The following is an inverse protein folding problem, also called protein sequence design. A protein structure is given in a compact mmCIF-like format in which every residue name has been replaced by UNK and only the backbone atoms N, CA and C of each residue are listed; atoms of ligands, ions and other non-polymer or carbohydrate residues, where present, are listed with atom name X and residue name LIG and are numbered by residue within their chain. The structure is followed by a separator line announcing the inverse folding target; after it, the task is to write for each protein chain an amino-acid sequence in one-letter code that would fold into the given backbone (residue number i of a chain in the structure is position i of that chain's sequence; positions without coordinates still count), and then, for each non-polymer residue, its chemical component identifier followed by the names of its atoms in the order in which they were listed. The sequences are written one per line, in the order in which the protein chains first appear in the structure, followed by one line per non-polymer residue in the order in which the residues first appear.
data_IF_361977860147
#
_entry.id   IF_361977860147
#
_cell.length_a   1.000
_cell.length_b   1.000
_cell.length_c   1.000
_cell.angle_alpha   90.00
_cell.angle_beta   90.00
_cell.angle_gamma   90.00
#
_symmetry.space_group_name_H-M   'P 1'
#
loop_
_entity.id
_entity.type
_entity.pdbx_description
1 polymer ?
#
# COMPACT_ATOMS: atom_id res chain seq x y z
N UNK A 1 -67.89 -52.04 -59.36
CA UNK A 1 -68.09 -51.76 -58.25
C UNK A 1 -69.16 -50.51 -57.84
N UNK A 2 -70.25 -50.76 -57.58
CA UNK A 2 -71.60 -49.83 -56.86
C UNK A 2 -70.75 -49.07 -55.90
N UNK A 3 -70.54 -47.83 -56.16
CA UNK A 3 -70.55 -46.59 -55.55
C UNK A 3 -71.63 -46.53 -54.13
N UNK A 4 -71.51 -46.31 -52.86
CA UNK A 4 -72.23 -46.73 -51.96
C UNK A 4 -72.98 -45.09 -52.28
N UNK A 5 -74.11 -44.71 -52.46
CA UNK A 5 -74.38 -43.43 -52.49
C UNK A 5 -75.23 -43.01 -51.41
N UNK A 6 -74.55 -42.39 -50.78
CA UNK A 6 -75.29 -41.94 -49.12
C UNK A 6 -76.46 -40.97 -49.15
N UNK A 7 -77.32 -40.89 -49.00
CA UNK A 7 -78.52 -39.82 -49.49
C UNK A 7 -77.87 -38.51 -48.39
N UNK A 8 -78.23 -37.59 -49.33
CA UNK A 8 -77.61 -36.14 -48.50
C UNK A 8 -78.06 -35.98 -47.22
N UNK A 9 -78.74 -36.22 -46.52
CA UNK A 9 -79.28 -36.64 -44.51
C UNK A 9 -78.02 -37.45 -43.89
N UNK A 10 -77.68 -38.13 -44.56
CA UNK A 10 -77.03 -39.16 -44.13
C UNK A 10 -75.13 -39.00 -44.32
N UNK A 11 -74.60 -37.88 -45.20
CA UNK A 11 -74.07 -37.36 -45.62
C UNK A 11 -73.53 -36.15 -44.45
N UNK A 12 -74.42 -35.98 -44.28
CA UNK A 12 -74.33 -33.97 -43.59
C UNK A 12 -74.53 -34.54 -42.16
N UNK A 13 -75.24 -35.84 -41.60
CA UNK A 13 -74.78 -36.34 -40.17
C UNK A 13 -73.38 -37.05 -39.64
N UNK A 14 -72.62 -37.43 -41.08
CA UNK A 14 -71.50 -38.18 -40.81
C UNK A 14 -70.10 -36.93 -40.90
N UNK A 15 -70.29 -35.65 -41.89
CA UNK A 15 -69.92 -34.64 -41.86
C UNK A 15 -69.79 -34.53 -40.43
N UNK A 16 -70.93 -34.11 -39.87
CA UNK A 16 -70.79 -33.37 -38.48
C UNK A 16 -70.51 -33.83 -37.65
N UNK A 17 -70.41 -34.94 -37.16
CA UNK A 17 -69.50 -36.02 -36.80
C UNK A 17 -68.27 -36.31 -36.72
N UNK A 18 -68.03 -36.69 -38.13
CA UNK A 18 -66.35 -36.05 -38.25
C UNK A 18 -65.59 -34.32 -37.69
N UNK A 19 -66.50 -33.79 -37.91
CA UNK A 19 -66.30 -32.32 -37.05
C UNK A 19 -66.61 -32.20 -36.22
N UNK A 20 -67.05 -32.98 -35.16
CA UNK A 20 -67.29 -33.10 -33.84
C UNK A 20 -66.20 -34.02 -33.00
N UNK A 21 -65.36 -34.90 -34.13
CA UNK A 21 -64.36 -35.58 -33.88
C UNK A 21 -62.80 -35.05 -34.14
N UNK A 22 -62.96 -34.23 -34.80
CA UNK A 22 -61.67 -33.24 -34.76
C UNK A 22 -62.26 -32.58 -33.69
N UNK A 23 -63.27 -32.02 -33.33
CA UNK A 23 -63.03 -30.64 -32.37
C UNK A 23 -62.33 -31.70 -31.38
N UNK A 24 -62.77 -32.30 -30.73
CA UNK A 24 -62.77 -33.22 -29.47
C UNK A 24 -61.41 -33.55 -29.65
N UNK A 25 -60.70 -34.20 -30.60
CA UNK A 25 -59.17 -34.20 -30.77
C UNK A 25 -58.25 -32.66 -30.46
N UNK A 26 -58.69 -32.14 -30.99
CA UNK A 26 -57.99 -30.60 -30.82
C UNK A 26 -58.08 -30.16 -29.58
N UNK A 27 -59.20 -30.10 -28.70
CA UNK A 27 -59.32 -29.90 -27.40
C UNK A 27 -58.84 -30.24 -26.51
N UNK A 28 -58.59 -31.98 -26.73
CA UNK A 28 -57.95 -32.55 -25.76
C UNK A 28 -56.32 -32.93 -26.10
N UNK A 29 -56.15 -32.37 -27.23
CA UNK A 29 -54.94 -31.56 -27.60
C UNK A 29 -54.47 -30.41 -26.89
N UNK A 30 -55.16 -29.50 -27.18
CA UNK A 30 -55.07 -28.46 -26.46
C UNK A 30 -55.21 -28.86 -24.61
N UNK A 31 -55.54 -29.54 -24.25
CA UNK A 31 -55.85 -29.31 -22.74
C UNK A 31 -54.44 -30.60 -21.85
N UNK A 32 -54.31 -31.82 -23.14
CA UNK A 32 -53.17 -31.71 -22.62
C UNK A 32 -51.73 -30.77 -22.22
N UNK A 33 -51.63 -30.14 -23.49
CA UNK A 33 -50.50 -29.29 -23.39
C UNK A 33 -50.53 -27.82 -22.69
N UNK A 34 -51.71 -27.38 -22.22
CA UNK A 34 -52.24 -26.33 -21.93
C UNK A 34 -52.15 -25.08 -22.60
N UNK A 35 -51.74 -25.37 -24.21
CA UNK A 35 -51.56 -24.54 -25.52
C UNK A 35 -52.58 -24.51 -26.40
N UNK A 36 -53.34 -22.61 -26.46
CA UNK A 36 -54.56 -23.20 -27.66
C UNK A 36 -53.43 -23.21 -28.74
N UNK A 37 -52.52 -23.12 -28.79
CA UNK A 37 -51.54 -22.78 -30.29
C UNK A 37 -50.51 -24.15 -30.22
N UNK A 38 -50.63 -25.35 -31.14
CA UNK A 38 -49.51 -26.39 -30.78
C UNK A 38 -48.80 -26.95 -32.10
N UNK A 39 -49.13 -26.32 -32.83
CA UNK A 39 -48.41 -26.15 -33.74
C UNK A 39 -48.50 -24.94 -34.78
N UNK A 40 -47.24 -24.61 -35.67
CA UNK A 40 -47.73 -24.06 -37.35
C UNK A 40 -48.84 -24.08 -37.83
N UNK A 41 -49.36 -25.28 -37.86
CA UNK A 41 -50.76 -25.25 -38.92
C UNK A 41 -51.87 -24.53 -37.84
N UNK A 42 -51.71 -24.96 -36.66
CA UNK A 42 -52.75 -23.89 -35.84
C UNK A 42 -52.64 -22.83 -35.81
N UNK A 43 -51.73 -21.77 -36.02
CA UNK A 43 -51.60 -20.34 -36.06
C UNK A 43 -50.43 -20.13 -36.13
N UNK A 44 -49.72 -19.71 -37.54
CA UNK A 44 -48.05 -19.87 -37.58
C UNK A 44 -47.15 -18.58 -36.80
N UNK A 45 -48.03 -17.38 -36.69
CA UNK A 45 -47.52 -15.84 -36.16
C UNK A 45 -48.00 -16.29 -34.44
N UNK A 46 -48.50 -17.26 -33.94
CA UNK A 46 -48.34 -17.49 -32.35
C UNK A 46 -47.48 -18.21 -32.23
N UNK A 47 -47.14 -19.28 -32.82
CA UNK A 47 -46.09 -20.16 -32.57
C UNK A 47 -45.17 -19.81 -32.60
N UNK A 48 -44.45 -19.42 -33.74
CA UNK A 48 -43.08 -18.92 -33.89
C UNK A 48 -42.62 -17.74 -33.24
N UNK A 49 -43.85 -17.18 -32.40
CA UNK A 49 -43.31 -15.80 -31.43
C UNK A 49 -43.57 -16.11 -30.21
N UNK A 50 -44.10 -17.55 -30.06
CA UNK A 50 -43.68 -18.15 -28.54
C UNK A 50 -42.46 -18.97 -28.78
N UNK A 51 -42.17 -20.01 -29.52
CA UNK A 51 -40.64 -20.14 -30.38
C UNK A 51 -39.66 -19.40 -30.16
N UNK A 52 -39.68 -17.78 -30.73
CA UNK A 52 -38.93 -17.50 -29.87
C UNK A 52 -38.79 -16.28 -28.76
N UNK A 53 -39.49 -16.63 -28.54
CA UNK A 53 -39.68 -16.13 -27.05
C UNK A 53 -39.26 -17.44 -25.78
N UNK A 54 -39.36 -18.56 -26.64
CA UNK A 54 -39.08 -19.81 -25.50
C UNK A 54 -37.27 -19.56 -25.60
N UNK A 55 -36.89 -19.49 -27.26
CA UNK A 55 -35.40 -19.02 -27.30
C UNK A 55 -34.60 -17.29 -26.76
N UNK A 56 -35.51 -16.86 -26.37
CA UNK A 56 -34.85 -15.69 -25.56
C UNK A 56 -34.81 -16.10 -24.21
N UNK A 57 -35.95 -16.69 -23.30
CA UNK A 57 -36.01 -17.09 -22.23
C UNK A 57 -34.94 -18.16 -21.60
N UNK A 58 -34.79 -19.06 -22.55
CA UNK A 58 -33.38 -19.90 -22.58
C UNK A 58 -31.93 -18.74 -22.57
N UNK A 59 -31.92 -18.03 -23.55
CA UNK A 59 -30.69 -17.17 -23.72
C UNK A 59 -30.56 -16.01 -22.35
N UNK A 60 -31.54 -15.69 -21.81
CA UNK A 60 -31.64 -14.83 -20.87
C UNK A 60 -31.24 -15.53 -19.15
N UNK A 61 -31.74 -17.31 -19.42
CA UNK A 61 -31.51 -18.35 -18.14
C UNK A 61 -29.46 -18.15 -18.28
N UNK A 62 -29.25 -18.38 -19.00
CA UNK A 62 -27.99 -18.62 -19.35
C UNK A 62 -27.24 -17.41 -19.31
N UNK A 63 -27.91 -15.95 -19.64
CA UNK A 63 -26.71 -14.57 -19.23
C UNK A 63 -27.28 -14.52 -17.89
N UNK A 64 -28.05 -14.76 -17.09
CA UNK A 64 -28.49 -14.97 -15.72
C UNK A 64 -27.23 -16.03 -14.73
N UNK A 65 -27.04 -16.62 -15.10
CA UNK A 65 -25.80 -17.73 -14.36
C UNK A 65 -24.68 -17.37 -14.48
N UNK A 66 -24.27 -16.35 -15.92
CA UNK A 66 -22.82 -16.24 -15.90
C UNK A 66 -23.04 -14.86 -15.65
N UNK A 67 -24.09 -13.95 -14.91
CA UNK A 67 -24.31 -12.89 -14.08
C UNK A 67 -24.14 -13.34 -12.88
N UNK A 68 -24.92 -14.54 -11.99
CA UNK A 68 -24.39 -14.85 -11.02
C UNK A 68 -22.79 -15.13 -10.35
N UNK A 69 -22.32 -15.89 -11.60
CA UNK A 69 -20.65 -16.74 -11.22
C UNK A 69 -20.04 -14.72 -11.71
N UNK A 70 -20.07 -13.63 -12.22
CA UNK A 70 -19.79 -12.37 -11.91
C UNK A 70 -19.63 -11.72 -10.70
N UNK A 71 -21.23 -12.36 -10.35
CA UNK A 71 -21.07 -10.89 -9.16
C UNK A 71 -20.48 -11.72 -7.86
N UNK A 72 -20.26 -13.09 -7.81
CA UNK A 72 -19.55 -14.45 -6.87
C UNK A 72 -18.17 -13.74 -7.42
N UNK A 73 -17.66 -13.49 -8.50
CA UNK A 73 -15.97 -12.54 -8.37
C UNK A 73 -16.00 -11.52 -7.76
N UNK A 74 -16.94 -10.35 -8.18
CA UNK A 74 -16.84 -9.22 -7.82
C UNK A 74 -17.65 -9.21 -5.93
N UNK A 75 -18.08 -10.19 -5.38
CA UNK A 75 -17.73 -10.36 -4.00
C UNK A 75 -16.42 -10.61 -2.87
N UNK A 76 -15.96 -11.56 -3.73
CA UNK A 76 -14.67 -11.96 -3.35
C UNK A 76 -13.45 -10.91 -3.84
N UNK A 77 -13.82 -10.32 -4.43
CA UNK A 77 -12.52 -9.21 -5.03
C UNK A 77 -13.39 -7.98 -3.80
N UNK A 78 -14.08 -7.86 -3.81
CA UNK A 78 -14.95 -6.72 -2.19
C UNK A 78 -13.65 -7.37 -0.92
N UNK A 79 -14.45 -8.35 -0.95
CA UNK A 79 -13.50 -8.78 0.63
C UNK A 79 -12.05 -8.84 0.45
N UNK A 80 -11.44 -9.24 -0.61
CA UNK A 80 -9.90 -9.19 -0.56
C UNK A 80 -9.41 -7.38 -0.75
N UNK A 81 -10.11 -6.68 -1.55
CA UNK A 81 -10.13 -5.02 -1.20
C UNK A 81 -10.20 -4.67 0.59
N UNK A 82 -11.23 -5.26 0.69
CA UNK A 82 -11.53 -4.46 2.38
C UNK A 82 -10.51 -5.17 3.13
N UNK A 83 -9.88 -6.39 2.95
CA UNK A 83 -8.72 -6.72 3.78
C UNK A 83 -7.80 -5.95 3.72
N UNK A 84 -7.30 -5.94 2.29
CA UNK A 84 -6.04 -5.08 1.98
C UNK A 84 -5.87 -3.70 2.80
N UNK A 85 -7.49 -2.93 2.79
CA UNK A 85 -7.50 -1.43 3.34
C UNK A 85 -6.92 -1.68 5.08
N UNK A 86 -7.66 -2.53 5.20
CA UNK A 86 -7.81 -2.63 7.07
C UNK A 86 -6.43 -3.03 7.06
N UNK A 87 -5.15 -3.62 6.37
CA UNK A 87 -3.71 -4.06 6.15
C UNK A 87 -3.30 -2.76 6.28
N UNK A 88 -3.88 -1.79 5.47
CA UNK A 88 -3.10 -0.89 5.12
C UNK A 88 -3.00 0.24 6.19
N UNK A 89 -4.21 0.47 6.86
CA UNK A 89 -4.66 0.91 7.89
C UNK A 89 -3.39 0.60 9.05
N UNK A 90 -3.36 -0.47 9.34
CA UNK A 90 -2.76 -0.88 10.67
C UNK A 90 -1.11 -0.81 10.00
N UNK A 91 -0.39 -1.09 8.99
CA UNK A 91 0.62 -0.63 8.60
C UNK A 91 0.68 1.32 8.58
N UNK A 92 -0.18 1.77 8.33
CA UNK A 92 0.15 3.06 8.62
C UNK A 92 0.29 3.43 10.25
N UNK A 93 -0.64 2.97 11.16
CA UNK A 93 -0.66 3.46 12.64
C UNK A 93 0.77 2.43 13.14
N UNK A 94 1.32 1.57 12.84
CA UNK A 94 2.26 1.04 12.99
C UNK A 94 3.51 2.42 12.75
N UNK A 95 3.40 2.48 11.60
CA UNK A 95 4.41 3.52 10.98
C UNK A 95 4.30 4.94 11.56
N UNK A 96 3.01 5.62 12.72
CA UNK A 96 2.64 6.66 13.30
C UNK A 96 3.41 6.35 14.62
N UNK A 97 3.92 5.15 15.00
CA UNK A 97 4.07 4.48 16.00
C UNK A 97 5.53 4.60 16.57
N UNK A 98 6.02 4.12 14.94
CA UNK A 98 7.34 4.40 14.92
C UNK A 98 7.79 6.08 14.87
N UNK A 99 6.97 6.85 14.35
CA UNK A 99 7.49 8.17 14.21
C UNK A 99 7.56 8.97 15.72
N UNK A 100 6.67 8.37 16.48
CA UNK A 100 6.74 8.84 18.17
C UNK A 100 7.34 8.68 18.51
N UNK A 101 8.00 6.84 18.42
CA UNK A 101 8.66 6.35 19.26
C UNK A 101 10.73 7.19 19.64
N UNK A 102 10.50 7.40 20.57
CA UNK A 102 12.18 8.55 20.67
C UNK A 102 13.46 7.72 20.06
N UNK A 103 13.91 8.49 19.63
CA UNK A 103 15.51 8.05 18.99
C UNK A 103 16.03 6.96 19.83
N UNK A 104 16.86 5.85 19.09
CA UNK A 104 17.46 4.86 19.51
C UNK A 104 18.56 5.07 20.57
N UNK A 105 19.00 6.42 20.98
CA UNK A 105 20.17 6.68 21.54
C UNK A 105 19.56 7.59 22.82
N UNK A 106 20.02 7.54 23.81
CA UNK A 106 19.72 8.99 24.84
C UNK A 106 20.75 9.70 25.00
N UNK A 107 21.48 9.83 24.62
CA UNK A 107 22.72 10.91 24.33
C UNK A 107 23.52 10.72 22.93
N UNK A 108 23.90 11.44 22.07
CA UNK A 108 24.65 11.57 20.94
C UNK A 108 26.38 11.42 21.79
N UNK A 109 27.28 11.22 20.64
CA UNK A 109 28.57 11.00 20.92
C UNK A 109 28.72 12.72 20.72
N UNK A 110 29.86 12.93 21.65
CA UNK A 110 30.26 14.81 21.69
C UNK A 110 31.55 15.01 21.54
N UNK A 111 32.29 15.68 21.28
CA UNK A 111 33.51 16.02 21.67
C UNK A 111 33.75 17.99 21.90
N UNK A 112 34.02 18.07 23.04
CA UNK A 112 34.00 19.73 23.20
C UNK A 112 34.70 20.32 23.57
N UNK A 113 35.28 21.19 23.19
CA UNK A 113 36.57 22.18 23.31
C UNK A 113 36.83 22.55 24.91
N UNK A 114 38.04 22.04 25.38
CA UNK A 114 38.45 22.26 26.89
C UNK A 114 38.22 23.75 27.30
N UNK A 115 38.33 24.93 26.79
CA UNK A 115 38.01 26.03 26.72
C UNK A 115 37.16 26.65 26.25
N UNK A 116 36.33 27.75 26.66
CA UNK A 116 35.13 28.52 26.18
C UNK A 116 35.98 28.74 25.01
N UNK A 117 34.94 29.16 23.71
CA UNK A 117 35.76 30.40 22.50
C UNK A 117 34.95 31.42 22.91
N UNK A 118 35.77 32.47 22.51
CA UNK A 118 35.26 34.09 22.53
C UNK A 118 34.54 34.19 21.42
N UNK A 119 34.39 33.46 20.58
CA UNK A 119 33.59 33.92 19.43
C UNK A 119 32.15 33.78 19.79
N UNK A 120 31.35 34.10 18.82
CA UNK A 120 30.20 33.93 18.30
C UNK A 120 29.36 32.72 17.87
N UNK A 121 28.42 32.71 17.55
CA UNK A 121 27.40 31.66 16.80
C UNK A 121 27.79 32.13 15.22
N UNK A 122 27.78 33.73 14.90
CA UNK A 122 28.52 34.52 14.03
C UNK A 122 29.47 34.56 13.32
N UNK A 123 30.60 34.03 14.00
CA UNK A 123 32.00 34.16 13.79
C UNK A 123 32.25 33.35 14.88
N UNK A 124 33.10 32.47 14.65
CA UNK A 124 33.61 31.53 15.70
C UNK A 124 34.93 31.83 16.06
N UNK A 125 36.17 32.58 15.02
CA UNK A 125 36.74 33.43 14.74
C UNK A 125 37.31 34.03 15.94
N UNK A 126 37.74 34.08 16.62
CA UNK A 126 38.04 35.00 18.16
C UNK A 126 38.87 35.45 18.20
N UNK A 127 40.23 35.18 17.38
CA UNK A 127 41.80 35.37 17.29
C UNK A 127 42.76 35.18 18.34
N UNK A 128 41.74 34.36 19.32
CA UNK A 128 42.80 33.83 20.62
C UNK A 128 42.53 32.17 20.26
N UNK A 129 41.16 31.48 20.53
CA UNK A 129 41.30 29.66 20.77
C UNK A 129 41.53 29.26 19.15
N UNK A 130 40.15 30.36 18.53
CA UNK A 130 39.84 29.89 17.42
C UNK A 130 40.61 31.13 16.05
N UNK A 131 41.59 30.98 15.56
CA UNK A 131 42.21 31.86 14.57
C UNK A 131 41.64 31.46 12.74
N UNK A 132 41.82 32.54 12.05
CA UNK A 132 41.85 32.48 10.65
C UNK A 132 43.02 31.37 9.93
N UNK A 133 42.60 30.55 9.18
CA UNK A 133 43.74 29.62 9.02
C UNK A 133 43.53 28.80 9.56
N UNK A 134 43.74 28.73 10.88
CA UNK A 134 43.18 26.94 11.46
C UNK A 134 42.64 26.00 11.02
N UNK A 135 42.90 25.12 11.02
CA UNK A 135 42.39 23.70 10.42
C UNK A 135 41.80 23.09 11.21
N UNK A 136 40.37 23.14 11.32
CA UNK A 136 39.78 22.10 12.40
C UNK A 136 39.83 20.42 11.37
N UNK A 137 40.20 19.36 12.08
CA UNK A 137 39.72 18.14 11.63
C UNK A 137 39.48 17.16 12.52
N UNK A 138 38.63 16.47 12.21
CA UNK A 138 37.97 14.89 12.98
C UNK A 138 38.10 14.03 12.21
N UNK A 139 39.43 12.89 13.24
CA UNK A 139 39.63 11.76 12.48
C UNK A 139 38.72 10.78 11.88
N UNK A 140 38.90 9.94 11.02
CA UNK A 140 38.07 8.97 10.75
C UNK A 140 37.22 8.38 11.80
N UNK A 141 36.14 7.57 12.17
CA UNK A 141 35.94 6.51 13.18
C UNK A 141 35.13 5.74 12.66
N UNK A 142 34.29 4.54 13.12
CA UNK A 142 33.39 4.11 12.62
C UNK A 142 31.57 4.42 12.16
N UNK A 143 31.62 4.58 10.94
CA UNK A 143 30.75 5.01 10.40
C UNK A 143 30.63 6.58 10.18
N UNK A 144 32.35 7.03 10.42
CA UNK A 144 32.22 8.37 10.11
C UNK A 144 33.70 8.97 9.68
N UNK A 145 33.39 8.93 8.18
CA UNK A 145 34.81 9.54 7.33
C UNK A 145 35.23 10.71 8.34
N UNK A 146 36.78 10.96 7.87
CA UNK A 146 37.67 11.76 7.93
C UNK A 146 37.00 13.04 7.42
N UNK A 147 37.26 14.32 8.33
CA UNK A 147 37.15 15.69 8.05
C UNK A 147 37.55 16.56 7.98
N UNK A 148 38.18 17.48 7.27
CA UNK A 148 38.90 18.73 7.60
C UNK A 148 38.26 19.93 7.27
N UNK A 149 38.51 20.97 8.04
CA UNK A 149 38.24 22.63 6.78
C UNK A 149 39.41 23.68 7.28
N UNK A 150 39.48 24.52 7.04
CA UNK A 150 40.33 25.48 7.24
C UNK A 150 39.14 26.96 7.62
N UNK A 151 39.23 27.37 8.66
CA UNK A 151 38.28 28.36 8.97
C UNK A 151 38.74 29.86 8.41
N UNK A 152 37.76 30.32 7.45
CA UNK A 152 37.77 31.08 7.17
C UNK A 152 38.16 32.33 8.19
N UNK A 153 38.31 34.23 7.54
CA UNK A 153 38.68 34.82 9.14
C UNK A 153 37.13 35.27 9.79
N UNK A 154 36.35 34.88 8.74
CA UNK A 154 34.51 34.78 9.44
C UNK A 154 33.82 33.67 8.65
N UNK A 155 34.07 32.32 10.15
CA UNK A 155 33.55 31.48 9.90
C UNK A 155 32.58 31.49 10.85
N UNK A 156 31.10 31.69 10.33
CA UNK A 156 29.95 31.16 10.99
C UNK A 156 29.80 29.80 11.57
N UNK A 157 28.78 29.73 12.92
CA UNK A 157 28.13 28.31 13.04
C UNK A 157 27.67 27.51 11.92
N UNK A 158 26.98 28.43 11.08
CA UNK A 158 26.40 27.83 10.01
C UNK A 158 26.96 27.07 9.01
N UNK A 159 28.06 28.09 8.71
CA UNK A 159 28.93 27.22 7.90
C UNK A 159 29.95 26.33 7.94
N UNK A 160 30.19 26.08 9.49
CA UNK A 160 30.74 25.16 9.65
C UNK A 160 30.37 23.93 9.83
N UNK A 161 28.65 23.87 9.98
CA UNK A 161 27.88 22.84 10.48
C UNK A 161 27.29 22.63 8.68
N UNK A 162 27.15 23.60 8.03
CA UNK A 162 27.30 22.83 6.39
C UNK A 162 28.42 22.16 5.99
N UNK A 163 29.27 22.45 6.20
CA UNK A 163 30.64 21.19 6.10
C UNK A 163 30.86 20.41 7.06
N UNK A 164 30.36 20.16 7.39
CA UNK A 164 30.53 18.84 8.86
C UNK A 164 29.15 18.15 8.15
N UNK A 165 28.60 18.67 7.71
CA UNK A 165 26.92 17.60 6.97
C UNK A 165 27.16 16.54 6.27
N UNK A 166 28.50 16.52 5.94
CA UNK A 166 28.65 15.47 5.03
C UNK A 166 29.09 14.38 5.76
N UNK A 167 30.28 14.78 6.40
CA UNK A 167 30.16 13.52 7.30
C UNK A 167 29.43 13.14 8.78
N UNK A 168 28.08 13.82 8.26
CA UNK A 168 26.96 13.20 9.43
C UNK A 168 27.42 14.16 10.91
N UNK A 169 28.23 15.08 11.14
CA UNK A 169 28.56 15.80 12.14
C UNK A 169 28.07 17.25 12.42
N UNK A 170 27.69 17.74 13.07
CA UNK A 170 27.27 19.40 13.49
C UNK A 170 27.61 19.63 15.00
N UNK A 171 27.83 21.02 14.88
CA UNK A 171 28.65 21.91 15.63
C UNK A 171 28.05 22.59 16.60
N UNK A 172 27.51 22.93 17.78
CA UNK A 172 26.89 23.95 18.09
C UNK A 172 27.91 24.80 19.64
N UNK A 173 27.46 25.43 19.94
CA UNK A 173 28.08 26.72 21.70
C UNK A 173 27.08 25.92 22.44
N UNK A 174 27.89 25.29 23.58
CA UNK A 174 27.46 24.76 24.85
C UNK A 174 26.54 26.59 25.77
N UNK A 175 26.20 26.30 26.54
CA UNK A 175 25.88 27.18 27.54
C UNK A 175 26.92 27.58 28.54
N UNK A 176 27.93 27.60 28.28
CA UNK A 176 29.44 28.12 28.38
C UNK A 176 30.15 28.33 27.72
N UNK A 177 29.96 28.59 25.98
CA UNK A 177 30.37 29.07 25.09
C UNK A 177 31.54 28.10 24.55
N UNK A 178 30.92 26.81 24.96
CA UNK A 178 32.53 25.61 24.23
C UNK A 178 32.15 25.23 22.80
N UNK A 179 33.04 25.15 22.01
CA UNK A 179 32.44 24.50 20.82
C UNK A 179 32.60 22.67 20.88
N UNK A 180 31.32 22.72 20.72
CA UNK A 180 31.17 21.09 20.82
C UNK A 180 30.85 20.46 19.06
N UNK A 181 31.14 19.56 18.70
CA UNK A 181 30.89 18.67 17.78
C UNK A 181 30.29 17.20 18.10
N UNK A 182 29.16 17.17 17.56
CA UNK A 182 27.97 15.76 18.01
C UNK A 182 27.50 15.47 16.66
N UNK A 183 27.22 13.73 16.92
CA UNK A 183 26.66 13.22 15.58
C UNK A 183 25.33 13.96 15.11
N UNK A 184 24.79 13.75 13.97
CA UNK A 184 24.00 13.95 13.56
C UNK A 184 23.23 12.46 13.57
N UNK A 185 21.54 12.26 13.38
CA UNK A 185 20.60 11.27 13.64
C UNK A 185 21.11 10.19 12.82
N UNK A 186 21.60 10.23 11.55
CA UNK A 186 22.48 9.29 10.79
C UNK A 186 23.51 8.10 11.17
N UNK A 187 24.60 9.00 11.85
CA UNK A 187 25.77 8.54 12.80
C UNK A 187 25.45 8.10 14.21
N UNK A 188 23.93 8.64 14.74
CA UNK A 188 23.72 8.45 16.22
C UNK A 188 24.31 7.19 17.01
N UNK A 189 24.58 5.86 16.32
CA UNK A 189 25.40 4.68 16.58
C UNK A 189 26.97 5.11 16.46
N UNK A 190 27.34 6.24 15.89
CA UNK A 190 28.68 6.17 15.63
C UNK A 190 29.53 7.36 16.96
N UNK A 191 30.66 6.86 16.95
CA UNK A 191 31.61 8.26 17.80
C UNK A 191 32.32 9.02 17.21
N UNK A 192 31.98 10.13 17.73
CA UNK A 192 32.81 11.24 17.02
C UNK A 192 34.73 10.84 17.25
N UNK A 193 35.00 10.75 16.04
CA UNK A 193 36.42 10.51 15.82
C UNK A 193 36.82 11.95 16.67
N UNK A 194 38.76 11.63 17.01
CA UNK A 194 39.25 12.67 17.74
C UNK A 194 39.33 13.95 17.13
N UNK A 195 38.80 15.00 17.70
CA UNK A 195 39.09 16.33 16.87
C UNK A 195 40.04 16.92 17.59
N UNK A 196 40.42 17.62 16.60
CA UNK A 196 41.76 18.50 16.74
C UNK A 196 41.79 20.04 15.57
N UNK A 197 42.22 20.85 16.94
CA UNK A 197 42.72 22.34 15.04
C UNK A 197 43.92 22.62 15.51
N UNK A 198 44.43 22.54 14.29
CA UNK A 198 45.88 22.55 13.76
C UNK A 198 45.94 24.18 13.47
N UNK A 199 47.31 24.98 13.60
CA UNK A 199 47.12 26.23 13.30
C UNK A 199 48.12 27.05 14.42
N UNK A 200 47.44 28.07 14.73
CA UNK A 200 48.00 29.31 15.60
C UNK A 200 47.05 30.00 16.82
N UNK A 201 45.91 28.60 16.27
CA UNK A 201 44.77 29.10 17.93
C UNK A 201 45.18 28.31 18.83
N UNK A 202 44.46 27.93 19.90
CA UNK A 202 45.01 27.82 21.29
C UNK A 202 43.55 26.45 21.40
N UNK A 203 42.14 26.37 21.03
CA UNK A 203 41.72 25.60 21.18
C UNK A 203 42.08 24.09 20.90
N UNK A 204 41.35 23.06 22.36
CA UNK A 204 41.59 21.77 22.35
C UNK A 204 40.63 21.37 22.51
N UNK A 205 40.26 20.11 22.31
CA UNK A 205 39.38 19.11 22.53
C UNK A 205 39.30 17.93 23.76
N UNK A 206 38.20 17.42 23.85
CA UNK A 206 38.20 15.97 25.15
C UNK A 206 38.11 14.93 23.92
N UNK A 207 38.40 13.88 24.57
CA UNK A 207 38.56 13.00 24.21
C UNK A 207 36.67 12.98 24.21
N UNK A 208 36.15 12.30 22.67
CA UNK A 208 35.12 12.17 22.15
C UNK A 208 34.41 11.16 23.05
N UNK A 209 32.97 11.16 23.85
CA UNK A 209 32.07 10.50 24.65
C UNK A 209 31.45 9.37 23.77
N UNK A 210 31.16 8.45 23.55
CA UNK A 210 30.52 7.57 22.77
C UNK A 210 28.79 7.77 23.24
N UNK A 211 28.22 7.34 22.30
CA UNK A 211 26.80 7.42 22.15
C UNK A 211 26.10 6.69 22.99
N UNK A 212 25.31 7.39 23.92
CA UNK A 212 24.44 5.87 24.46
C UNK A 212 23.45 5.43 24.64
N UNK A 213 23.65 3.90 23.85
CA UNK A 213 22.38 3.52 23.78
C UNK A 213 20.76 3.22 24.79
N UNK A 214 19.95 3.67 23.94
CA UNK A 214 18.49 3.19 25.05
C UNK A 214 18.07 1.78 24.34
N UNK A 215 18.13 0.80 24.88
CA UNK A 215 18.14 -0.30 24.76
C UNK A 215 16.22 -0.62 24.49
N UNK A 216 15.81 0.02 25.46
CA UNK A 216 14.16 -0.12 25.64
C UNK A 216 14.01 0.68 24.28
N UNK A 217 14.09 1.99 23.72
CA UNK A 217 13.43 2.40 22.73
C UNK A 217 13.94 1.72 21.50
N UNK A 218 15.51 1.22 21.39
CA UNK A 218 15.56 -0.02 20.44
C UNK A 218 14.61 -0.81 20.14
N UNK A 219 14.31 -1.39 21.21
CA UNK A 219 13.74 -2.69 21.37
C UNK A 219 12.30 -2.49 20.49
N UNK A 220 11.76 -1.50 21.28
CA UNK A 220 10.34 -1.10 20.94
C UNK A 220 10.64 -0.44 19.20
N UNK A 221 11.19 0.01 18.61
CA UNK A 221 11.66 0.35 16.90
C UNK A 221 11.82 -1.13 16.56
N UNK A 222 12.44 -1.91 17.57
CA UNK A 222 12.96 -3.22 16.62
C UNK A 222 11.66 -4.02 16.26
N UNK A 223 11.23 -4.06 17.26
CA UNK A 223 9.53 -4.54 17.12
C UNK A 223 8.55 -4.17 16.49
N UNK A 224 8.49 -2.81 16.24
CA UNK A 224 7.35 -2.17 15.51
C UNK A 224 7.94 -2.16 13.99
N UNK A 225 9.37 -2.42 13.20
CA UNK A 225 9.99 -2.99 11.98
C UNK A 225 9.80 -3.91 11.46
N UNK A 226 9.58 -4.86 13.03
CA UNK A 226 9.13 -6.38 12.41
C UNK A 226 7.41 -6.82 12.09
N UNK A 227 6.51 -5.82 13.20
CA UNK A 227 4.90 -5.67 13.10
C UNK A 227 4.85 -5.52 11.65
N UNK A 228 5.73 -3.99 11.01
CA UNK A 228 5.66 -3.42 9.65
C UNK A 228 5.64 -4.35 8.50
N UNK A 229 6.96 -4.86 9.10
CA UNK A 229 7.34 -5.82 7.65
C UNK A 229 6.18 -7.59 7.53
N UNK A 230 6.03 -7.52 8.72
CA UNK A 230 4.49 -8.77 9.38
C UNK A 230 3.43 -8.20 8.02
N UNK A 231 2.62 -6.95 8.55
CA UNK A 231 1.97 -6.32 7.56
C UNK A 231 1.69 -6.32 6.04
N UNK A 232 3.27 -5.95 5.78
CA UNK A 232 3.63 -6.19 4.09
C UNK A 232 3.55 -7.30 3.48
N UNK A 233 4.38 -8.21 4.47
CA UNK A 233 4.16 -9.73 3.86
C UNK A 233 2.37 -9.78 4.12
N UNK A 234 1.48 -10.01 4.71
CA UNK A 234 0.12 -10.27 4.97
C UNK A 234 -0.41 -9.41 3.53
N UNK A 235 0.01 -7.91 3.29
CA UNK A 235 -0.82 -7.71 2.81
C UNK A 235 0.24 -7.74 0.93
N UNK A 236 1.12 -8.25 0.94
CA UNK A 236 1.76 -9.24 -0.57
C UNK A 236 0.63 -10.50 -0.73
N UNK A 237 0.77 -11.38 0.56
CA UNK A 237 -0.22 -12.46 0.25
C UNK A 237 -1.49 -12.56 0.29
N UNK A 238 -2.10 -11.71 0.74
CA UNK A 238 -3.62 -10.77 0.21
C UNK A 238 -3.92 -10.77 -1.23
N UNK A 239 -2.85 -10.19 -1.79
CA UNK A 239 -3.32 -9.46 -3.15
C UNK A 239 -2.78 -10.55 -3.76
N UNK A 240 -1.90 -11.47 -3.83
CA UNK A 240 -1.26 -12.81 -4.60
C UNK A 240 -2.96 -13.77 -4.13
N UNK A 241 -3.56 -13.85 -2.97
CA UNK A 241 -4.66 -15.22 -3.19
C UNK A 241 -6.16 -13.92 -3.58
N UNK A 242 -6.03 -13.02 -3.74
CA UNK A 242 -7.49 -12.05 -4.32
C UNK A 242 -7.40 -12.45 -5.46
N UNK A 243 -6.48 -13.49 -6.32
CA UNK A 243 -7.06 -13.64 -7.50
C UNK A 243 -8.39 -14.74 -7.90
N UNK A 244 -8.81 -14.96 -9.10
CA UNK A 244 -10.21 -15.82 -9.10
C UNK A 244 -10.03 -17.02 -9.06
N UNK A 245 -8.99 -17.47 -8.62
CA UNK A 245 -8.36 -19.33 -7.74
C UNK A 245 -8.17 -19.13 -6.64
N UNK A 246 -7.87 -18.06 -6.24
CA UNK A 246 -6.89 -18.07 -4.76
C UNK A 246 -6.93 -19.42 -3.89
N UNK A 247 -5.96 -20.06 -3.87
CA UNK A 247 -6.54 -21.58 -3.32
C UNK A 247 -6.00 -20.79 -1.75
N UNK A 248 -7.51 -21.11 -1.19
CA UNK A 248 -7.77 -21.06 0.33
C UNK A 248 -8.23 -22.84 0.53
#
# INVERSE_FOLDING_TARGET
MSGIVLSASVRQNLLSLQSTSALLATTQNDLATGNKVNSALDNPTDYFTAAALNNRADSISNLLDGISNGTQVLQAANTGITSLQSLVATAKSIANQVLQTTVGYSTKSSSSSTAAVAGTSANLVDGTNIKSGDVLAVAASTGIPAFSITLGASESLAQLNTSLASSNLQASLDSSNKLVITTTNDAASSTVGTVTLTGTGNATFVASAAPVADAASQAIRSNLVSQYNNIIAQITTTAQDSSFNGIN
#
